data_IF_039101986783
#
_entry.id   IF_039101986783
#
_cell.length_a   1.000
_cell.length_b   1.000
_cell.length_c   1.000
_cell.angle_alpha   90.00
_cell.angle_beta   90.00
_cell.angle_gamma   90.00
#
_symmetry.space_group_name_H-M   'P 1'
#
loop_
_entity.id
_entity.type
_entity.pdbx_description
1 polymer ?
#
# COMPACT_ATOMS: atom_id res chain seq x y z
N UNK A 1 -26.78 14.90 -13.17
CA UNK A 1 -27.13 15.65 -12.03
C UNK A 1 -26.68 17.38 -12.35
N UNK A 2 -27.73 18.10 -11.93
CA UNK A 2 -27.41 19.40 -11.74
C UNK A 2 -26.23 19.65 -11.02
N UNK A 3 -25.10 20.34 -11.48
CA UNK A 3 -24.31 20.99 -11.13
C UNK A 3 -23.26 20.90 -10.14
N UNK A 4 -22.72 19.21 -10.47
CA UNK A 4 -21.46 19.02 -9.62
C UNK A 4 -20.03 19.96 -10.50
N UNK A 5 -19.14 20.67 -10.10
CA UNK A 5 -17.91 20.88 -10.80
C UNK A 5 -17.22 20.60 -9.96
N UNK A 6 -15.98 20.96 -10.98
CA UNK A 6 -14.62 19.61 -11.05
C UNK A 6 -13.55 20.48 -10.82
N UNK A 7 -12.53 21.14 -9.78
CA UNK A 7 -11.69 21.83 -9.83
C UNK A 7 -10.25 20.70 -9.92
N UNK A 8 -9.26 21.27 -10.85
CA UNK A 8 -7.69 20.44 -10.29
C UNK A 8 -6.90 21.26 -9.44
N UNK A 9 -6.55 20.99 -7.95
CA UNK A 9 -5.50 21.21 -7.12
C UNK A 9 -4.36 21.05 -7.29
N UNK A 10 -3.03 22.05 -7.27
CA UNK A 10 -1.44 21.12 -6.85
C UNK A 10 -1.71 20.99 -5.47
N UNK A 11 -0.83 19.54 -5.19
CA UNK A 11 -0.77 19.57 -4.14
C UNK A 11 -0.38 20.43 -2.12
N UNK A 12 -0.06 21.21 -3.11
CA UNK A 12 0.56 22.78 -2.10
C UNK A 12 -1.00 23.69 -1.87
N UNK A 13 -1.57 23.48 -3.33
CA UNK A 13 -2.77 24.14 -3.17
C UNK A 13 -3.57 23.92 -2.18
N UNK A 14 -3.81 22.22 -2.64
CA UNK A 14 -4.83 21.48 -1.99
C UNK A 14 -4.26 21.30 -0.55
N UNK A 15 -3.35 21.50 0.14
CA UNK A 15 -3.46 21.27 1.75
C UNK A 15 -3.43 22.94 2.29
N UNK A 16 -3.61 23.79 1.44
CA UNK A 16 -4.15 25.57 1.89
C UNK A 16 -5.57 25.52 2.16
N UNK A 17 -6.02 24.78 0.55
CA UNK A 17 -7.48 24.99 0.26
C UNK A 17 -8.55 24.19 0.96
N UNK A 18 -8.06 23.13 1.04
CA UNK A 18 -9.20 21.67 1.15
C UNK A 18 -9.16 21.56 3.00
N UNK A 19 -8.33 21.73 3.71
CA UNK A 19 -8.55 21.27 5.38
C UNK A 19 -9.82 20.53 5.73
N UNK A 20 -10.39 22.52 6.43
CA UNK A 20 -12.15 22.11 6.18
C UNK A 20 -13.09 21.61 5.67
N UNK A 21 -13.16 21.40 4.33
CA UNK A 21 -14.12 20.56 3.37
C UNK A 21 -13.27 19.04 3.54
N UNK A 22 -12.28 18.97 3.48
CA UNK A 22 -11.79 17.81 3.66
C UNK A 22 -12.29 16.86 4.78
N UNK A 23 -11.88 17.77 6.33
CA UNK A 23 -12.66 17.23 7.52
C UNK A 23 -13.74 16.32 7.35
N UNK A 24 -14.78 17.51 7.15
CA UNK A 24 -16.09 17.20 7.05
C UNK A 24 -16.69 16.35 6.08
N UNK A 25 -15.63 16.03 4.56
CA UNK A 25 -15.96 14.91 3.81
C UNK A 25 -15.73 13.79 4.58
N UNK A 26 -14.59 13.65 5.03
CA UNK A 26 -13.69 12.13 5.70
C UNK A 26 -14.71 11.37 6.65
N UNK A 27 -15.94 11.98 7.27
CA UNK A 27 -16.28 11.48 8.13
C UNK A 27 -17.35 10.49 7.48
N UNK A 28 -17.64 10.98 6.40
CA UNK A 28 -19.10 9.62 5.78
C UNK A 28 -17.89 8.92 5.14
N UNK A 29 -16.84 8.81 4.84
CA UNK A 29 -16.01 8.03 3.99
C UNK A 29 -15.45 7.00 4.74
N UNK A 30 -15.97 5.53 4.55
CA UNK A 30 -15.42 4.39 5.00
C UNK A 30 -13.80 4.12 4.65
N UNK A 31 -13.74 4.36 3.33
CA UNK A 31 -12.47 3.99 2.45
C UNK A 31 -11.45 5.07 2.87
N UNK A 32 -11.92 6.15 3.27
CA UNK A 32 -10.50 7.41 3.89
C UNK A 32 -9.44 6.46 4.73
N UNK A 33 -8.75 6.94 4.02
CA UNK A 33 -6.95 6.33 4.94
C UNK A 33 -6.14 7.79 5.03
N UNK A 34 -5.38 7.23 6.06
CA UNK A 34 -4.14 8.30 6.52
C UNK A 34 -3.25 8.87 5.31
N UNK A 35 -2.87 8.13 4.17
CA UNK A 35 -2.47 8.11 2.74
C UNK A 35 -2.77 9.08 1.79
N UNK A 36 -3.94 9.48 2.21
CA UNK A 36 -4.57 9.79 1.15
C UNK A 36 -5.00 11.51 1.28
N UNK A 37 -4.23 12.23 2.38
CA UNK A 37 -4.46 13.48 2.68
C UNK A 37 -3.19 14.30 1.67
N UNK A 38 -3.82 15.34 1.70
CA UNK A 38 -2.87 16.22 0.52
C UNK A 38 -1.38 16.58 1.23
N UNK A 39 -1.48 16.56 2.61
CA UNK A 39 -0.09 16.95 3.02
C UNK A 39 1.36 15.36 3.18
N UNK A 40 0.21 14.41 3.45
CA UNK A 40 0.99 12.92 3.21
C UNK A 40 1.24 12.76 1.65
N UNK A 41 0.43 13.39 0.58
CA UNK A 41 1.15 13.44 -0.88
C UNK A 41 1.83 14.07 -1.34
N UNK A 42 1.78 15.30 -0.98
CA UNK A 42 2.82 16.04 -0.68
C UNK A 42 4.39 15.91 -0.43
N UNK A 43 4.57 15.07 0.53
CA UNK A 43 6.05 14.20 1.31
C UNK A 43 6.34 13.21 -0.02
N UNK A 44 5.57 12.71 -0.57
CA UNK A 44 5.82 11.11 -1.32
C UNK A 44 5.77 12.41 -3.01
N UNK A 45 5.14 13.21 -3.14
CA UNK A 45 5.91 14.04 -4.02
C UNK A 45 7.16 14.75 -4.60
N UNK A 46 7.59 15.60 -3.08
CA UNK A 46 8.76 15.82 -2.63
C UNK A 46 9.62 14.58 -2.96
N UNK A 47 9.43 13.65 -2.65
CA UNK A 47 10.85 12.60 -2.65
C UNK A 47 10.91 11.84 -4.57
N UNK A 48 9.49 11.32 -4.72
CA UNK A 48 9.46 11.00 -6.08
C UNK A 48 8.97 11.50 -6.99
N UNK A 49 7.88 12.56 -6.92
CA UNK A 49 7.19 12.81 -7.76
C UNK A 49 7.60 13.80 -9.03
N UNK A 50 9.11 14.51 -8.69
CA UNK A 50 9.28 15.71 -9.47
C UNK A 50 9.28 15.83 -10.85
N UNK A 51 8.81 14.32 -11.28
CA UNK A 51 8.83 14.52 -12.92
C UNK A 51 7.24 13.72 -13.28
N UNK A 52 6.27 13.87 -12.14
CA UNK A 52 4.63 13.89 -12.49
C UNK A 52 3.98 14.68 -12.37
N UNK A 53 2.79 15.00 -13.07
CA UNK A 53 1.85 16.31 -13.07
C UNK A 53 0.81 15.45 -11.68
N UNK A 54 1.19 15.61 -10.40
CA UNK A 54 0.16 15.21 -9.72
C UNK A 54 -0.76 16.38 -9.00
N UNK A 55 -2.40 16.16 -8.95
CA UNK A 55 -3.00 16.88 -8.54
C UNK A 55 -4.05 15.49 -7.58
N UNK A 56 -4.66 16.87 -6.92
CA UNK A 56 -5.93 16.79 -6.06
C UNK A 56 -7.45 16.86 -7.26
N UNK A 57 -7.76 16.24 -7.64
CA UNK A 57 -9.20 16.13 -8.33
C UNK A 57 -10.60 16.20 -7.89
N UNK A 58 -10.92 17.56 -7.27
CA UNK A 58 -11.96 17.54 -6.25
C UNK A 58 -13.33 17.89 -7.17
N UNK A 59 -14.30 17.21 -6.66
CA UNK A 59 -15.46 17.29 -7.25
C UNK A 59 -16.25 17.93 -5.83
N UNK A 60 -17.23 19.25 -6.64
CA UNK A 60 -18.22 20.25 -5.33
C UNK A 60 -19.47 20.19 -6.10
N UNK A 61 -20.83 19.93 -5.50
CA UNK A 61 -21.46 20.12 -5.04
C UNK A 61 -22.09 21.65 -5.39
N UNK A 62 -23.72 21.88 -5.34
CA UNK A 62 -24.25 22.93 -5.90
C UNK A 62 -24.38 24.06 -4.77
N UNK A 63 -23.53 23.35 -3.65
CA UNK A 63 -23.57 24.12 -2.43
C UNK A 63 -22.39 24.71 -2.02
N UNK A 64 -21.20 24.12 -3.23
CA UNK A 64 -20.20 24.25 -2.64
C UNK A 64 -19.47 23.07 -1.58
N UNK A 65 -19.83 22.08 -1.53
CA UNK A 65 -19.25 21.25 -0.02
C UNK A 65 -18.79 20.25 -1.47
N UNK A 66 -17.39 19.45 -0.49
CA UNK A 66 -16.90 18.77 -1.34
C UNK A 66 -17.26 17.29 -0.98
N UNK A 67 -17.45 16.65 -2.25
CA UNK A 67 -18.48 15.75 -2.69
C UNK A 67 -18.06 14.35 -3.02
N UNK A 68 -16.70 14.48 -4.05
CA UNK A 68 -15.63 13.84 -4.56
C UNK A 68 -14.36 14.23 -4.25
N UNK A 69 -13.39 13.03 -3.81
CA UNK A 69 -12.22 13.62 -3.79
C UNK A 69 -11.09 12.71 -4.28
N UNK A 70 -10.38 12.88 -5.48
CA UNK A 70 -9.21 11.74 -6.36
C UNK A 70 -7.38 12.90 -6.39
N UNK A 71 -6.79 11.28 -5.25
CA UNK A 71 -5.40 12.06 -5.73
C UNK A 71 -4.64 11.20 -6.93
N UNK A 72 -4.74 11.37 -8.13
CA UNK A 72 -4.36 11.67 -9.44
C UNK A 72 -2.92 12.09 -9.81
N UNK A 73 -2.16 11.04 -10.37
CA UNK A 73 -1.13 11.51 -10.90
C UNK A 73 -0.72 11.31 -12.58
N UNK A 74 -0.63 12.07 -13.68
CA UNK A 74 -0.07 11.53 -15.22
C UNK A 74 1.55 11.27 -14.93
N UNK A 75 1.67 10.10 -15.46
CA UNK A 75 3.24 9.81 -15.57
C UNK A 75 3.85 9.37 -16.86
N UNK A 76 5.14 9.35 -17.34
CA UNK A 76 5.03 8.94 -18.78
C UNK A 76 5.32 7.31 -18.44
N UNK A 77 4.64 6.49 -19.31
CA UNK A 77 4.55 5.03 -19.83
C UNK A 77 4.97 4.44 -20.77
N UNK A 78 4.90 3.42 -21.25
CA UNK A 78 4.71 2.74 -22.17
C UNK A 78 3.92 2.21 -22.89
N UNK A 79 3.89 1.91 -23.95
CA UNK A 79 2.37 0.90 -24.61
C UNK A 79 3.51 0.05 -25.51
N UNK A 80 3.98 -0.85 -25.36
CA UNK A 80 5.19 -1.59 -26.42
C UNK A 80 6.39 -0.60 -26.15
N UNK A 81 7.19 -0.34 -27.01
CA UNK A 81 7.92 0.57 -27.35
C UNK A 81 7.69 1.90 -27.33
N UNK A 82 5.95 2.56 -27.81
CA UNK A 82 5.80 3.80 -27.85
C UNK A 82 5.48 4.44 -26.24
N UNK A 83 5.49 5.72 -26.02
CA UNK A 83 5.92 6.70 -25.06
C UNK A 83 4.43 6.78 -24.78
N UNK A 84 3.40 6.82 -23.75
CA UNK A 84 2.14 7.24 -23.54
C UNK A 84 2.28 8.13 -22.50
N UNK A 85 1.26 8.86 -22.43
CA UNK A 85 0.67 9.31 -20.43
C UNK A 85 -0.04 8.26 -19.98
N UNK A 86 0.33 8.24 -18.74
CA UNK A 86 -0.30 6.99 -18.14
C UNK A 86 -0.98 7.84 -16.61
N UNK A 87 -2.17 7.74 -16.50
CA UNK A 87 -3.18 8.03 -15.37
C UNK A 87 -2.77 6.64 -14.38
N UNK A 88 -2.58 7.48 -13.52
CA UNK A 88 -2.39 6.69 -11.64
C UNK A 88 -2.55 7.54 -10.93
N UNK A 89 -2.90 6.68 -9.69
CA UNK A 89 -3.05 7.21 -8.70
C UNK A 89 -1.78 8.11 -7.82
N UNK A 90 -1.78 9.05 -7.17
CA UNK A 90 -0.23 9.47 -6.85
C UNK A 90 0.44 8.39 -5.91
N UNK A 91 1.56 7.89 -5.97
CA UNK A 91 1.97 7.11 -5.01
C UNK A 91 2.09 5.55 -5.26
N UNK A 92 1.21 5.23 -6.50
CA UNK A 92 0.96 3.91 -6.95
C UNK A 92 1.64 3.51 -8.13
N UNK A 93 2.36 2.32 -7.89
CA UNK A 93 3.57 1.64 -8.70
C UNK A 93 4.55 2.28 -9.24
N UNK A 94 4.83 2.49 -8.39
CA UNK A 94 6.38 3.26 -8.40
C UNK A 94 7.44 2.31 -7.70
N UNK A 95 7.24 1.17 -7.10
CA UNK A 95 7.80 0.46 -6.58
C UNK A 95 7.90 0.26 -5.09
N UNK A 96 7.95 -1.11 -4.63
CA UNK A 96 8.11 -1.11 -2.74
C UNK A 96 9.60 -0.57 -2.62
N UNK A 97 9.76 0.62 -1.46
CA UNK A 97 9.17 0.55 -0.42
C UNK A 97 8.25 1.95 -0.15
N UNK A 98 8.17 2.80 -2.06
CA UNK A 98 7.59 3.66 -2.01
C UNK A 98 6.40 3.69 -2.34
N UNK A 99 5.63 2.70 -2.69
CA UNK A 99 4.10 2.66 -3.18
C UNK A 99 3.56 3.11 -2.19
N UNK A 100 2.26 4.05 -2.04
CA UNK A 100 0.98 4.21 -1.27
C UNK A 100 0.34 3.29 -1.93
N UNK A 101 -0.55 2.34 -1.08
CA UNK A 101 -1.41 0.97 -1.97
C UNK A 101 -2.71 1.53 -1.43
N UNK A 102 -3.59 2.36 -0.70
CA UNK A 102 -4.34 2.61 -0.06
C UNK A 102 -4.83 3.42 -0.47
N UNK A 103 -5.02 4.41 -1.94
CA UNK A 103 -5.53 5.05 -2.18
C UNK A 103 -6.68 4.78 -3.43
N UNK A 104 -7.34 5.61 -3.18
CA UNK A 104 -8.92 5.40 -4.13
C UNK A 104 -9.45 6.75 -5.07
N UNK A 105 -10.97 6.78 -5.47
CA UNK A 105 -11.15 7.86 -5.77
C UNK A 105 -12.27 7.93 -4.80
N UNK A 106 -12.61 8.57 -3.89
CA UNK A 106 -13.89 9.11 -3.11
C UNK A 106 -14.49 9.95 -3.09
N UNK A 107 -16.09 9.03 -2.88
CA UNK A 107 -17.43 10.18 -2.81
C UNK A 107 -18.09 10.15 -2.11
N UNK A 108 -18.86 11.02 -1.71
CA UNK A 108 -19.71 10.85 -0.42
C UNK A 108 -20.81 9.92 -0.60
N UNK A 109 -21.26 8.41 0.30
CA UNK A 109 -22.40 7.71 0.10
C UNK A 109 -22.32 7.36 -1.29
N UNK A 110 -20.72 6.93 -1.45
CA UNK A 110 -20.00 5.71 -2.40
C UNK A 110 -20.55 6.56 -4.10
N UNK A 111 -20.98 7.64 -4.37
CA UNK A 111 -21.83 7.97 -5.28
C UNK A 111 -21.05 8.02 -6.50
N UNK A 112 -21.32 7.01 -7.63
CA UNK A 112 -20.88 6.58 -8.87
C UNK A 112 -21.09 7.61 -10.03
N UNK A 113 -22.09 8.34 -9.77
CA UNK A 113 -22.49 9.73 -10.51
C UNK A 113 -20.75 10.50 -10.22
N UNK A 114 -20.52 10.86 -9.18
CA UNK A 114 -19.59 11.63 -8.86
C UNK A 114 -18.02 10.70 -8.97
N UNK A 115 -17.85 10.11 -8.79
CA UNK A 115 -16.90 9.20 -8.87
C UNK A 115 -16.37 9.25 -10.66
N UNK A 116 -17.72 8.99 -11.35
CA UNK A 116 -17.61 9.31 -12.84
C UNK A 116 -17.16 10.46 -13.32
N UNK A 117 -17.47 11.59 -12.88
CA UNK A 117 -17.85 12.73 -13.05
C UNK A 117 -15.89 13.44 -13.22
N UNK A 118 -15.63 13.15 -11.59
CA UNK A 118 -14.40 13.22 -11.83
C UNK A 118 -13.16 12.72 -12.07
N UNK A 119 -13.32 11.38 -13.44
CA UNK A 119 -12.82 10.78 -13.61
C UNK A 119 -13.39 10.88 -15.31
N UNK A 120 -14.11 11.21 -15.31
CA UNK A 120 -14.38 11.71 -17.27
C UNK A 120 -14.00 12.81 -17.21
N UNK A 121 -13.85 13.94 -16.11
CA UNK A 121 -13.25 15.34 -16.28
C UNK A 121 -11.57 15.24 -16.52
N UNK A 122 -10.93 14.21 -15.87
CA UNK A 122 -9.39 14.07 -16.41
C UNK A 122 -9.22 12.88 -17.50
N UNK A 123 -10.33 12.49 -17.59
CA UNK A 123 -10.21 11.76 -19.34
C UNK A 123 -10.50 13.07 -20.28
N UNK A 124 -11.10 13.69 -20.31
CA UNK A 124 -11.43 14.85 -21.29
C UNK A 124 -10.02 16.33 -21.21
N UNK A 125 -9.68 16.40 -20.18
CA UNK A 125 -8.75 17.21 -19.74
C UNK A 125 -7.11 16.96 -19.60
N UNK A 126 -6.78 15.59 -19.62
CA UNK A 126 -5.30 15.46 -19.74
C UNK A 126 -5.14 14.01 -20.96
N UNK A 127 -4.61 14.63 -21.41
CA UNK A 127 -3.87 14.01 -23.15
C UNK A 127 -3.59 12.39 -22.58
N UNK A 128 -4.42 11.41 -22.21
CA UNK A 128 -3.71 9.98 -21.79
C UNK A 128 -3.85 9.40 -22.68
N UNK A 129 -3.08 8.34 -23.17
CA UNK A 129 -3.11 6.85 -23.53
C UNK A 129 -3.36 5.65 -22.84
N UNK A 130 -3.12 5.40 -21.29
CA UNK A 130 -3.19 4.41 -20.72
C UNK A 130 -3.78 5.37 -19.36
N UNK A 131 -4.60 4.27 -18.63
CA UNK A 131 -5.16 3.99 -17.12
C UNK A 131 -4.35 2.68 -16.70
N UNK A 132 -4.06 2.68 -15.31
CA UNK A 132 -3.59 2.11 -14.53
C UNK A 132 -3.58 2.35 -12.84
N UNK A 133 -5.02 1.97 -12.27
CA UNK A 133 -5.40 2.51 -11.04
C UNK A 133 -5.72 0.81 -10.84
N UNK A 134 -4.82 0.93 -9.62
CA UNK A 134 -5.16 -0.18 -8.74
C UNK A 134 -4.33 0.23 -7.15
N UNK A 135 -4.65 -0.49 -6.36
CA UNK A 135 -4.88 -1.89 -5.57
C UNK A 135 -6.58 -1.01 -4.99
N UNK A 136 -7.01 -1.44 -5.75
CA UNK A 136 -8.78 -1.08 -5.77
C UNK A 136 -9.56 -1.76 -4.85
N UNK A 137 -10.03 -2.02 -3.31
CA UNK A 137 -10.68 -3.22 -2.79
C UNK A 137 -12.15 -3.30 -3.97
N UNK A 138 -12.93 -4.56 -3.39
CA UNK A 138 -14.26 -4.92 -4.29
C UNK A 138 -15.13 -4.19 -4.26
N UNK A 139 -15.12 -3.28 -2.76
CA UNK A 139 -16.50 -2.11 -2.36
C UNK A 139 -16.03 -0.72 -3.32
N UNK A 140 -14.98 -0.70 -4.14
CA UNK A 140 -14.45 0.46 -4.57
C UNK A 140 -15.26 0.83 -6.02
N UNK A 141 -16.09 1.87 -6.03
CA UNK A 141 -16.88 2.60 -7.84
C UNK A 141 -15.89 2.48 -8.54
N UNK A 142 -15.06 3.13 -7.64
CA UNK A 142 -13.29 3.15 -9.17
C UNK A 142 -13.47 2.90 -10.90
N UNK A 143 -13.33 1.04 -10.20
CA UNK A 143 -13.54 0.13 -11.38
C UNK A 143 -14.44 0.30 -12.18
N UNK A 144 -15.98 0.43 -11.71
CA UNK A 144 -17.11 0.27 -12.66
C UNK A 144 -16.92 1.85 -12.98
N UNK A 145 -16.53 2.75 -12.73
CA UNK A 145 -16.80 4.34 -13.48
C UNK A 145 -15.68 4.53 -14.57
N UNK A 146 -14.45 3.79 -14.11
CA UNK A 146 -13.60 4.05 -15.30
C UNK A 146 -14.02 2.62 -16.49
N UNK A 147 -14.42 1.95 -16.17
CA UNK A 147 -15.31 0.78 -17.50
C UNK A 147 -15.69 1.82 -18.01
N UNK A 148 -16.92 2.48 -17.42
CA UNK A 148 -17.82 2.60 -18.34
C UNK A 148 -17.05 4.08 -19.28
N UNK A 149 -16.54 4.88 -18.44
CA UNK A 149 -15.85 5.72 -19.38
C UNK A 149 -14.46 5.56 -20.74
N UNK A 150 -14.75 4.43 -20.12
CA UNK A 150 -13.05 3.91 -20.97
C UNK A 150 -14.25 3.14 -22.34
N UNK A 151 -15.46 2.72 -21.81
CA UNK A 151 -16.60 2.00 -23.48
C UNK A 151 -16.96 3.24 -24.39
N UNK A 152 -17.27 4.04 -23.82
CA UNK A 152 -18.23 5.25 -24.25
C UNK A 152 -17.17 6.20 -25.57
N UNK A 153 -15.88 5.71 -25.84
CA UNK A 153 -14.77 6.05 -26.62
C UNK A 153 -13.82 4.87 -26.68
N UNK A 154 -13.79 3.76 -26.10
CA UNK A 154 -12.69 3.09 -26.43
C UNK A 154 -12.84 2.07 -25.33
N UNK A 155 -12.33 0.61 -26.46
CA UNK A 155 -11.97 -0.63 -26.00
C UNK A 155 -11.32 -0.46 -24.78
N UNK A 156 -12.03 -0.78 -23.39
CA UNK A 156 -11.03 -1.23 -21.98
C UNK A 156 -10.64 -2.85 -22.75
N UNK A 157 -9.38 -3.46 -22.48
CA UNK A 157 -8.82 -4.34 -21.95
C UNK A 157 -8.63 -4.36 -20.51
N UNK A 158 -10.02 -4.78 -20.14
CA UNK A 158 -10.38 -4.63 -18.58
C UNK A 158 -9.52 -5.98 -18.30
N UNK A 159 -8.50 -5.93 -18.00
CA UNK A 159 -7.25 -6.54 -17.42
C UNK A 159 -7.49 -6.77 -15.97
N UNK A 160 -8.77 -7.01 -15.45
CA UNK A 160 -8.70 -7.02 -13.72
C UNK A 160 -7.96 -8.46 -13.59
N UNK A 161 -6.48 -7.60 -13.04
CA UNK A 161 -5.77 -8.58 -12.13
C UNK A 161 -5.99 -7.89 -10.57
N UNK A 162 -5.84 -9.57 -9.79
CA UNK A 162 -6.80 -9.60 -8.65
C UNK A 162 -5.28 -9.73 -7.92
N UNK A 163 -5.07 -8.63 -6.92
CA UNK A 163 -3.87 -8.71 -6.11
C UNK A 163 -4.24 -9.52 -4.50
N UNK A 164 -4.05 -10.54 -3.88
CA UNK A 164 -4.84 -10.08 -2.77
C UNK A 164 -4.19 -9.83 -1.46
N UNK A 165 -5.01 -8.70 -1.10
CA UNK A 165 -4.45 -8.04 0.23
C UNK A 165 -5.08 -8.57 1.65
N UNK A 166 -4.17 -9.06 2.60
CA UNK A 166 -4.47 -9.55 3.86
C UNK A 166 -5.03 -9.08 5.22
N UNK A 167 -6.16 -8.96 5.73
CA UNK A 167 -6.23 -8.34 7.06
C UNK A 167 -6.63 -8.86 7.86
N UNK A 168 -6.67 -8.78 8.59
CA UNK A 168 -7.17 -8.93 10.20
C UNK A 168 -8.09 -8.31 11.16
N UNK A 169 -9.31 -9.14 10.73
CA UNK A 169 -10.52 -8.78 11.85
C UNK A 169 -10.22 -8.72 13.18
N UNK A 170 -10.65 -7.65 14.05
CA UNK A 170 -10.05 -7.71 15.80
C UNK A 170 -11.67 -8.01 15.99
N UNK A 171 -11.48 -9.01 16.87
CA UNK A 171 -12.93 -8.98 17.91
C UNK A 171 -12.36 -8.23 18.60
N UNK A 172 -13.56 -7.73 20.24
CA UNK A 172 -13.44 -6.87 21.58
C UNK A 172 -12.50 -7.16 22.27
N UNK A 173 -12.41 -8.30 22.66
CA UNK A 173 -11.37 -9.11 23.55
C UNK A 173 -10.51 -10.61 23.03
N UNK A 174 -9.50 -9.80 23.41
CA UNK A 174 -7.99 -10.39 23.31
C UNK A 174 -8.06 -11.99 23.30
N UNK A 175 -8.83 -12.77 24.32
CA UNK A 175 -9.28 -13.99 24.78
C UNK A 175 -9.58 -14.76 23.11
N UNK A 176 -10.72 -14.32 22.93
CA UNK A 176 -11.87 -14.78 21.82
C UNK A 176 -10.41 -14.39 20.40
N UNK A 177 -9.97 -13.41 19.84
CA UNK A 177 -8.96 -13.28 18.94
C UNK A 177 -7.70 -14.47 19.15
N UNK A 178 -6.89 -14.60 20.20
CA UNK A 178 -6.09 -15.65 20.25
C UNK A 178 -6.53 -17.04 20.35
N UNK A 179 -8.18 -16.95 21.13
CA UNK A 179 -8.54 -18.70 20.52
C UNK A 179 -9.06 -19.54 18.87
N UNK A 180 -9.25 -17.93 18.46
CA UNK A 180 -9.62 -18.41 16.77
C UNK A 180 -8.16 -18.68 16.05
N UNK A 181 -6.72 -18.09 16.63
CA UNK A 181 -5.72 -18.69 15.51
C UNK A 181 -5.78 -20.24 15.86
N UNK A 182 -4.65 -20.62 15.04
CA UNK A 182 -4.62 -22.42 15.06
C UNK A 182 -3.71 -22.62 16.30
N UNK A 183 -3.80 -23.93 16.60
CA UNK A 183 -3.14 -24.45 17.70
C UNK A 183 -1.87 -24.55 17.35
N UNK A 184 -0.96 -24.59 16.39
CA UNK A 184 0.36 -24.49 15.97
C UNK A 184 0.71 -23.03 16.23
N UNK A 185 0.35 -21.48 15.62
CA UNK A 185 0.35 -20.37 15.76
C UNK A 185 0.37 -20.07 17.95
N UNK A 186 -0.64 -20.39 17.79
CA UNK A 186 -0.49 -20.38 19.43
C UNK A 186 0.26 -21.30 20.31
N UNK A 187 0.81 -21.98 19.94
CA UNK A 187 1.85 -22.98 20.29
C UNK A 187 3.52 -22.39 20.60
N UNK A 188 3.56 -21.95 18.74
CA UNK A 188 4.76 -21.18 18.14
C UNK A 188 5.00 -20.04 18.83
N UNK A 189 4.25 -18.87 19.17
CA UNK A 189 4.43 -18.11 19.77
C UNK A 189 4.51 -18.06 21.34
N UNK A 190 4.09 -19.17 22.32
CA UNK A 190 4.46 -19.71 23.78
C UNK A 190 5.65 -19.90 23.68
N UNK A 191 6.04 -20.68 22.60
CA UNK A 191 7.37 -21.06 22.62
C UNK A 191 8.27 -20.04 22.48
N UNK A 192 7.69 -19.33 21.43
CA UNK A 192 9.32 -17.53 20.58
C UNK A 192 9.21 -17.15 22.15
N UNK A 193 7.68 -16.65 22.90
CA UNK A 193 7.99 -16.05 24.29
C UNK A 193 9.03 -16.40 25.21
N UNK A 194 8.91 -17.49 25.27
CA UNK A 194 9.37 -18.14 26.39
C UNK A 194 11.01 -17.87 26.42
N UNK A 195 11.43 -18.38 24.96
CA UNK A 195 12.76 -18.60 24.34
C UNK A 195 13.50 -17.66 24.18
N UNK A 196 12.58 -15.93 24.29
CA UNK A 196 12.95 -14.46 24.25
C UNK A 196 13.01 -14.39 25.94
N UNK A 197 11.75 -14.69 26.61
CA UNK A 197 12.02 -13.98 28.14
C UNK A 197 13.61 -14.81 28.90
N UNK A 198 13.87 -15.84 28.25
CA UNK A 198 15.01 -16.72 29.24
C UNK A 198 16.31 -16.05 28.35
N UNK A 199 16.22 -15.07 27.62
CA UNK A 199 17.23 -14.29 27.34
C UNK A 199 17.50 -13.03 28.20
N UNK A 200 16.41 -12.21 28.60
CA UNK A 200 16.62 -11.14 29.34
C UNK A 200 14.93 -11.05 29.57
N UNK A 201 14.82 -9.64 30.31
CA UNK A 201 13.77 -8.96 30.16
C UNK A 201 13.22 -8.23 28.94
N UNK A 202 12.05 -8.73 28.59
CA UNK A 202 11.28 -8.71 27.17
C UNK A 202 10.09 -7.98 27.67
N UNK A 203 10.01 -6.53 26.60
CA UNK A 203 8.76 -5.46 26.39
C UNK A 203 8.52 -5.58 24.89
N UNK A 204 7.14 -5.09 25.27
CA UNK A 204 6.67 -4.26 24.05
C UNK A 204 6.17 -2.86 23.63
N UNK A 205 7.10 -1.89 23.42
CA UNK A 205 7.10 -0.62 23.39
C UNK A 205 6.13 -0.63 22.12
N UNK A 206 5.18 0.53 22.06
CA UNK A 206 4.46 1.43 21.34
C UNK A 206 4.96 2.61 21.29
N UNK A 207 4.59 3.45 20.35
CA UNK A 207 5.73 4.62 20.30
C UNK A 207 4.40 5.58 19.05
N UNK A 208 4.48 6.54 19.69
CA UNK A 208 3.23 7.31 18.84
C UNK A 208 3.79 8.90 18.83
N UNK A 209 4.65 9.39 19.38
CA UNK A 209 5.04 10.45 19.40
C UNK A 209 6.36 10.98 18.16
N UNK A 210 6.58 11.74 17.43
CA UNK A 210 7.28 12.46 16.46
C UNK A 210 8.68 11.74 16.34
N UNK A 211 9.39 12.03 17.10
CA UNK A 211 10.70 12.05 17.67
C UNK A 211 10.79 10.54 17.95
N UNK A 212 9.93 10.04 18.67
CA UNK A 212 10.06 8.44 18.75
C UNK A 212 9.87 7.53 17.46
N UNK A 213 8.87 7.98 16.64
CA UNK A 213 8.78 7.27 15.54
C UNK A 213 9.75 7.41 14.64
N UNK A 214 9.98 8.91 14.40
CA UNK A 214 11.02 8.74 13.68
C UNK A 214 12.52 7.33 13.72
N UNK A 215 12.94 7.65 15.31
CA UNK A 215 13.93 6.60 15.47
C UNK A 215 13.94 5.76 15.20
N UNK A 216 12.40 5.19 15.34
CA UNK A 216 12.27 3.56 15.66
C UNK A 216 12.11 2.80 13.74
N UNK A 217 11.62 3.98 13.11
CA UNK A 217 11.71 3.69 11.76
C UNK A 217 12.84 3.88 11.18
N UNK A 218 14.08 4.90 11.57
CA UNK A 218 15.70 4.45 11.25
C UNK A 218 16.18 3.18 11.72
N UNK A 219 16.00 2.78 13.02
CA UNK A 219 16.14 1.58 13.24
C UNK A 219 16.00 0.13 12.12
N UNK A 220 14.50 0.55 12.06
CA UNK A 220 14.43 -0.70 10.92
C UNK A 220 14.72 -0.81 9.88
N UNK A 221 14.71 0.70 9.09
CA UNK A 221 15.41 0.80 8.01
C UNK A 221 16.73 0.26 8.56
N UNK A 222 17.57 0.57 9.36
CA UNK A 222 19.36 0.03 9.19
C UNK A 222 19.20 -1.85 9.70
N UNK A 223 18.26 -1.91 10.33
CA UNK A 223 17.88 -3.69 10.18
C UNK A 223 17.50 -3.89 8.83
N UNK A 224 16.97 -3.73 8.33
CA UNK A 224 16.72 -4.15 7.02
C UNK A 224 17.77 -3.72 5.90
N UNK A 225 18.73 -2.87 5.64
CA UNK A 225 19.47 -2.96 5.11
C UNK A 225 20.71 -4.00 6.06
N UNK A 226 21.24 -4.03 7.01
CA UNK A 226 22.04 -5.19 7.55
C UNK A 226 22.03 -6.68 6.79
N UNK A 227 20.31 -6.62 6.84
CA UNK A 227 19.94 -8.49 6.49
C UNK A 227 19.76 -8.84 4.53
N UNK A 228 19.82 -7.52 3.98
CA UNK A 228 19.11 -7.32 2.59
C UNK A 228 20.67 -6.97 1.94
N UNK A 229 21.93 -6.47 2.54
CA UNK A 229 23.20 -6.64 1.78
C UNK A 229 23.43 -7.79 1.10
N UNK A 230 23.99 -7.82 -0.23
CA UNK A 230 23.98 -8.53 -0.97
C UNK A 230 23.15 -9.33 -1.87
N UNK A 231 21.65 -9.20 -1.32
CA UNK A 231 20.49 -9.48 -1.80
C UNK A 231 20.11 -8.82 -2.98
N UNK A 232 19.08 -9.16 -3.99
CA UNK A 232 18.37 -8.20 -5.28
C UNK A 232 18.03 -7.23 -4.77
N UNK A 233 17.60 -6.92 -3.14
CA UNK A 233 16.73 -6.61 -2.28
C UNK A 233 17.59 -5.22 -1.92
N UNK A 234 18.95 -5.24 -1.60
CA UNK A 234 19.28 -4.09 -0.96
C UNK A 234 19.67 -2.67 -1.51
N UNK A 235 19.09 -2.59 -2.85
CA UNK A 235 18.79 -1.06 -3.44
C UNK A 235 17.52 -0.37 -2.84
N UNK A 236 16.45 -1.37 -2.30
CA UNK A 236 14.91 -0.78 -2.03
C UNK A 236 14.84 0.09 -0.75
N UNK A 237 16.27 -0.02 -0.03
CA UNK A 237 16.14 1.09 1.23
C UNK A 237 17.09 2.01 1.68
N UNK A 238 18.21 1.61 0.74
CA UNK A 238 19.53 2.68 0.03
C UNK A 238 19.32 3.54 -0.27
N UNK A 239 18.52 3.64 -1.36
CA UNK A 239 18.14 5.21 -2.19
C UNK A 239 17.28 6.32 -1.17
N UNK A 240 18.58 7.09 -1.05
CA UNK A 240 18.07 8.28 -0.14
C UNK A 240 16.66 8.56 0.26
N UNK A 241 15.95 8.19 -1.15
CA UNK A 241 14.61 9.34 -1.55
C UNK A 241 13.70 8.65 -0.25
N UNK A 242 13.87 7.04 -0.75
CA UNK A 242 13.02 6.02 0.74
C UNK A 242 13.40 6.39 1.75
N UNK A 243 14.62 6.37 2.27
CA UNK A 243 14.66 6.56 3.41
C UNK A 243 13.78 7.82 3.97
N UNK A 244 14.43 8.77 3.06
CA UNK A 244 13.36 10.57 3.72
C UNK A 244 12.30 10.22 3.40
N UNK A 245 11.59 9.38 2.65
CA UNK A 245 10.15 9.59 2.76
C UNK A 245 9.79 8.38 3.87
N UNK A 246 10.44 7.64 4.41
CA UNK A 246 9.67 6.35 5.37
C UNK A 246 9.48 7.40 6.88
N UNK A 247 11.10 8.15 7.24
CA UNK A 247 11.38 8.91 8.18
C UNK A 247 10.26 10.22 8.41
N UNK A 248 10.26 11.05 7.39
CA UNK A 248 9.61 12.15 7.10
C UNK A 248 7.97 11.70 7.38
N UNK A 249 7.35 10.56 6.77
CA UNK A 249 6.17 10.38 6.54
C UNK A 249 5.88 10.20 8.25
N UNK A 250 7.19 8.73 8.61
CA UNK A 250 6.45 8.69 9.88
C UNK A 250 6.50 9.65 11.30
N UNK A 251 6.90 10.60 10.58
CA UNK A 251 7.12 12.10 11.89
C UNK A 251 5.79 12.76 11.51
N UNK A 252 5.63 13.22 9.97
CA UNK A 252 4.38 13.40 10.23
C UNK A 252 3.18 12.87 10.47
N UNK A 253 2.93 11.62 10.21
CA UNK A 253 1.25 10.95 10.35
C UNK A 253 1.77 11.12 12.01
N UNK A 254 2.98 10.82 13.01
CA UNK A 254 2.81 10.85 14.18
C UNK A 254 2.18 12.26 14.72
N UNK A 255 2.46 13.48 14.28
CA UNK A 255 2.25 14.77 14.38
C UNK A 255 0.62 14.76 14.13
N UNK A 256 0.36 14.20 12.97
CA UNK A 256 -1.63 14.07 13.43
C UNK A 256 -2.22 13.06 13.91
N UNK A 257 -1.74 12.25 15.05
CA UNK A 257 -2.25 11.23 15.70
C UNK A 257 -2.60 9.98 15.04
N UNK A 258 -1.97 9.44 13.69
CA UNK A 258 -2.20 8.74 12.53
C UNK A 258 -0.91 8.14 12.24
N UNK A 259 0.01 7.27 13.55
CA UNK A 259 1.28 6.62 13.23
C UNK A 259 0.91 5.70 14.26
N UNK A 260 1.91 4.55 14.57
CA UNK A 260 1.81 3.39 15.47
C UNK A 260 2.74 2.90 14.67
N UNK A 261 4.41 3.06 15.77
CA UNK A 261 5.27 2.27 15.78
C UNK A 261 5.69 1.25 16.71
N UNK A 262 5.73 -0.22 16.58
CA UNK A 262 6.05 -1.13 17.88
C UNK A 262 7.01 -1.83 17.73
N UNK A 263 7.94 -1.49 18.79
CA UNK A 263 9.53 -2.53 18.70
C UNK A 263 9.13 -3.47 20.01
N UNK A 264 9.44 -4.86 19.59
CA UNK A 264 9.91 -6.20 20.75
C UNK A 264 11.42 -5.84 21.11
N UNK A 265 11.64 -5.02 22.50
CA UNK A 265 12.80 -5.29 23.04
C UNK A 265 13.15 -6.17 24.04
N UNK A 266 14.64 -6.86 23.91
CA UNK A 266 14.85 -7.59 24.57
C UNK A 266 16.14 -6.86 25.81
N UNK A 267 16.09 -6.64 26.61
CA UNK A 267 17.36 -5.87 27.58
C UNK A 267 16.90 -4.58 26.96
N UNK A 268 16.25 -4.44 26.90
CA UNK A 268 16.20 -2.56 26.48
C UNK A 268 16.46 -2.79 24.70
N UNK A 269 17.20 -3.84 24.15
CA UNK A 269 17.09 -3.89 22.76
C UNK A 269 16.36 -4.57 21.39
N UNK A 270 15.89 -2.92 20.82
CA UNK A 270 14.78 -3.53 19.30
C UNK A 270 15.16 -5.26 18.88
N UNK A 271 14.83 -5.64 18.91
CA UNK A 271 15.09 -7.09 17.96
C UNK A 271 14.10 -7.66 17.21
N UNK A 272 12.52 -6.82 17.21
CA UNK A 272 11.40 -6.78 16.25
C UNK A 272 10.73 -5.38 16.19
N UNK A 273 10.85 -4.81 15.10
CA UNK A 273 10.00 -3.72 14.52
C UNK A 273 8.61 -4.04 13.89
N UNK A 274 7.38 -3.49 14.06
CA UNK A 274 6.56 -2.79 12.79
C UNK A 274 5.74 -1.53 13.12
N UNK A 275 5.38 -0.83 11.88
CA UNK A 275 5.76 0.44 11.94
C UNK A 275 4.53 0.35 10.37
N UNK A 276 3.15 1.61 10.90
CA UNK A 276 1.93 1.57 10.04
C UNK A 276 1.77 3.06 10.07
N UNK A 277 0.81 3.00 9.31
CA UNK A 277 -0.26 4.38 9.76
C UNK A 277 -1.50 4.01 10.32
N UNK A 278 -1.89 4.68 11.15
CA UNK A 278 -3.67 4.15 11.70
C UNK A 278 -4.66 5.29 11.68
N UNK A 279 -6.07 4.66 11.67
CA UNK A 279 -6.63 5.56 11.49
C UNK A 279 -7.95 4.94 12.93
N UNK A 280 -8.76 5.99 13.50
CA UNK A 280 -9.72 5.61 14.85
C UNK A 280 -9.82 3.72 14.97
N UNK A 281 -10.21 3.33 13.38
CA UNK A 281 -10.55 1.94 13.64
C UNK A 281 -9.16 0.64 12.56
N UNK A 282 -8.86 1.52 11.64
CA UNK A 282 -7.78 0.18 11.48
C UNK A 282 -6.32 0.64 11.62
N UNK A 283 -5.53 -0.24 11.58
CA UNK A 283 -3.60 -0.59 11.59
C UNK A 283 -3.35 -0.70 10.01
N UNK A 284 -2.80 0.17 9.43
CA UNK A 284 -1.85 -0.32 8.04
C UNK A 284 -0.86 -0.76 8.47
N UNK A 285 -0.60 -1.78 8.27
CA UNK A 285 1.21 -2.10 8.74
C UNK A 285 1.49 -2.07 7.28
N UNK A 286 2.66 -1.13 6.98
CA UNK A 286 3.41 -0.86 6.35
C UNK A 286 4.92 -1.65 5.97
N UNK A 287 5.61 -1.88 7.28
CA UNK A 287 6.92 -2.40 7.37
C UNK A 287 7.49 -2.89 8.77
N UNK A 288 7.38 -4.28 8.23
CA UNK A 288 7.88 -4.91 9.83
C UNK A 288 9.36 -5.28 9.06
N UNK A 289 9.89 -5.93 10.70
CA UNK A 289 11.13 -6.21 10.27
C UNK A 289 11.75 -7.18 11.77
N UNK A 290 13.16 -7.83 11.99
CA UNK A 290 13.09 -8.49 12.91
C UNK A 290 14.85 -8.86 12.67
N UNK A 291 15.71 -8.78 14.11
CA UNK A 291 16.93 -9.20 13.99
C UNK A 291 16.70 -10.23 13.83
N UNK A 292 17.72 -11.13 12.45
CA UNK A 292 17.76 -12.48 12.76
C UNK A 292 18.58 -13.41 13.61
N UNK A 293 19.15 -12.72 14.41
CA UNK A 293 20.23 -13.52 15.02
C UNK A 293 19.17 -13.92 16.72
N UNK A 294 17.84 -13.04 16.34
CA UNK A 294 17.00 -14.06 17.36
C UNK A 294 16.01 -14.61 16.97
N UNK A 295 16.33 -15.56 15.51
CA UNK A 295 15.31 -16.26 14.10
C UNK A 295 14.76 -16.95 15.24
N UNK A 296 15.22 -17.95 16.24
CA UNK A 296 14.68 -18.74 17.18
C UNK A 296 13.36 -18.81 17.74
N UNK A 297 13.58 -17.50 18.49
CA UNK A 297 12.18 -16.92 19.24
C UNK A 297 11.42 -16.49 18.37
N UNK A 298 11.69 -16.28 17.25
CA UNK A 298 10.53 -16.11 16.07
C UNK A 298 9.84 -14.58 16.58
N UNK A 299 11.01 -13.75 17.03
CA UNK A 299 10.57 -12.06 17.62
C UNK A 299 9.61 -11.26 16.77
N UNK A 300 9.19 -11.47 15.25
CA UNK A 300 8.74 -10.99 14.45
C UNK A 300 7.15 -11.49 14.75
N UNK A 301 6.97 -13.14 15.07
CA UNK A 301 5.58 -13.38 15.30
C UNK A 301 5.31 -13.06 16.73
N UNK A 302 6.11 -13.09 17.93
CA UNK A 302 5.81 -12.62 18.82
C UNK A 302 5.43 -11.20 19.17
N UNK A 303 5.76 -9.98 18.62
CA UNK A 303 5.85 -8.70 18.21
C UNK A 303 4.84 -8.81 17.14
N UNK A 304 3.80 -9.03 16.64
CA UNK A 304 3.05 -8.88 15.66
C UNK A 304 1.81 -9.70 16.32
N UNK A 305 1.84 -10.80 17.47
CA UNK A 305 0.49 -10.40 18.37
C UNK A 305 0.58 -10.38 19.76
N UNK A 306 1.72 -9.57 19.95
CA UNK A 306 1.52 -8.69 21.19
C UNK A 306 1.01 -7.31 20.86
N UNK A 307 1.41 -7.01 19.56
CA UNK A 307 0.65 -5.90 18.94
C UNK A 307 -0.57 -6.10 18.39
N UNK A 308 -1.11 -6.89 17.86
CA UNK A 308 -2.50 -7.58 17.62
C UNK A 308 -3.20 -7.27 19.57
N UNK A 309 -2.64 -7.36 20.25
CA UNK A 309 -3.36 -7.53 21.22
C UNK A 309 -3.85 -6.06 22.20
N UNK A 310 -2.14 -5.12 22.12
CA UNK A 310 -2.36 -3.89 22.46
C UNK A 310 -3.54 -3.10 21.63
N UNK A 311 -3.43 -3.02 19.98
CA UNK A 311 -4.44 -2.89 18.87
C UNK A 311 -5.97 -2.95 19.46
N UNK A 312 -6.16 -4.21 20.36
CA UNK A 312 -7.44 -4.62 20.80
C UNK A 312 -7.93 -3.89 21.98
N UNK A 313 -6.91 -3.45 22.47
CA UNK A 313 -7.13 -2.90 23.75
C UNK A 313 -7.03 -1.50 23.60
N UNK A 314 -6.87 -1.26 22.86
CA UNK A 314 -7.08 0.71 22.21
C UNK A 314 -8.65 0.50 21.33
N UNK A 315 -8.71 -0.45 21.00
CA UNK A 315 -10.13 -0.55 20.67
C UNK A 315 -10.37 -0.56 18.89
N UNK A 316 -9.25 -0.49 18.33
CA UNK A 316 -9.12 -1.10 16.90
C UNK A 316 -9.92 -1.95 16.92
N UNK A 317 -10.42 -2.30 15.05
CA UNK A 317 -11.01 -3.18 14.69
C UNK A 317 -10.77 -4.00 13.60
N UNK A 318 -9.29 -3.58 13.01
CA UNK A 318 -8.56 -4.00 12.28
C UNK A 318 -7.19 -4.12 11.57
N UNK A 319 -6.48 -5.13 11.40
CA UNK A 319 -5.19 -4.51 11.26
C UNK A 319 -5.13 -5.28 9.46
N UNK A 320 -4.74 -4.18 8.58
CA UNK A 320 -3.97 -4.06 7.46
C UNK A 320 -2.63 -4.96 7.57
N UNK A 321 -2.83 -5.81 6.40
CA UNK A 321 -0.96 -6.36 6.58
C UNK A 321 -0.76 -6.12 5.06
N UNK A 322 -1.57 -5.33 3.83
CA UNK A 322 -1.47 -5.03 2.95
C UNK A 322 -1.42 -6.23 1.44
N UNK A 323 -0.92 -6.09 0.33
CA UNK A 323 -0.76 -6.88 -0.38
C UNK A 323 0.01 -8.18 -0.43
N UNK A 324 -0.64 -9.67 -0.98
CA UNK A 324 0.65 -10.54 -0.96
C UNK A 324 0.00 -11.79 0.38
N UNK A 325 0.19 -13.17 -0.22
CA UNK A 325 0.00 -13.84 0.94
C UNK A 325 0.99 -14.24 1.64
N UNK A 326 1.04 -14.44 2.70
CA UNK A 326 2.64 -15.21 3.24
C UNK A 326 1.59 -16.02 4.83
N UNK A 327 2.82 -16.96 4.70
CA UNK A 327 3.22 -17.41 6.25
C UNK A 327 2.60 -16.45 7.44
N UNK A 328 3.39 -16.02 7.70
CA UNK A 328 3.77 -14.76 8.64
C UNK A 328 1.88 -14.33 8.78
N UNK A 329 1.46 -13.59 7.83
CA UNK A 329 0.12 -12.90 7.45
C UNK A 329 -1.05 -13.96 8.14
N UNK A 330 -0.71 -14.89 7.47
CA UNK A 330 -1.51 -16.37 8.01
C UNK A 330 -1.75 -16.98 9.46
N UNK A 331 -0.79 -16.69 10.18
CA UNK A 331 -0.16 -16.93 11.34
C UNK A 331 -1.00 -15.87 12.04
N UNK A 332 -0.70 -14.36 11.68
CA UNK A 332 -1.66 -13.53 12.62
C UNK A 332 -3.54 -13.67 11.86
N UNK A 333 -3.86 -14.75 11.47
CA UNK A 333 -5.26 -14.79 11.06
C UNK A 333 -5.90 -13.71 10.19
N UNK A 334 -4.84 -14.00 9.15
CA UNK A 334 -5.20 -12.83 7.93
C UNK A 334 -6.03 -13.40 7.03
N UNK A 335 -7.31 -12.65 7.02
CA UNK A 335 -8.17 -13.15 5.81
C UNK A 335 -7.42 -12.39 4.31
N UNK A 336 -7.73 -13.23 3.41
CA UNK A 336 -7.22 -12.76 1.84
C UNK A 336 -8.67 -11.83 1.05
N UNK A 337 -8.43 -10.49 0.94
CA UNK A 337 -9.36 -9.97 -0.09
C UNK A 337 -8.61 -9.64 -1.29
N UNK A 338 -9.42 -9.62 -2.72
CA UNK A 338 -8.86 -9.72 -4.12
C UNK A 338 -8.82 -8.02 -3.99
N UNK A 339 -8.00 -7.57 -4.08
CA UNK A 339 -8.23 -6.02 -4.66
C UNK A 339 -7.56 -5.95 -5.91
N UNK A 340 -8.36 -5.09 -6.60
CA UNK A 340 -8.71 -5.29 -8.31
C UNK A 340 -7.53 -4.03 -8.79
N UNK A 341 -6.91 -3.87 -9.80
CA UNK A 341 -5.93 -3.37 -10.58
C UNK A 341 -6.68 -3.05 -12.10
N UNK A 342 -6.79 -1.61 -12.35
CA UNK A 342 -7.66 -1.81 -13.80
C UNK A 342 -6.96 -0.75 -14.83
N UNK A 343 -6.66 -1.73 -15.63
CA UNK A 343 -5.85 -1.45 -16.50
C UNK A 343 -6.69 -0.72 -17.82
N UNK A 344 -6.69 0.35 -18.88
CA UNK A 344 -6.97 0.58 -20.07
C UNK A 344 -6.69 1.26 -20.57
N UNK A 345 -7.01 1.63 -22.39
CA UNK A 345 -6.37 2.67 -23.16
C UNK A 345 -7.23 2.90 -23.93
N UNK A 346 -6.32 4.42 -24.13
CA UNK A 346 -6.71 5.40 -24.76
C UNK A 346 -6.83 5.93 -26.43
N UNK A 347 -7.54 5.84 -27.44
CA UNK A 347 -7.59 6.33 -28.68
C UNK A 347 -6.48 5.55 -29.03
N UNK A 348 -5.82 5.92 -29.81
CA UNK A 348 -4.97 4.60 -30.78
C UNK A 348 -3.87 3.95 -30.34
N UNK A 349 -3.79 4.06 -28.85
CA UNK A 349 -2.68 2.91 -28.20
C UNK A 349 -3.59 2.19 -27.68
N UNK A 350 -4.99 1.96 -28.07
CA UNK A 350 -5.76 0.69 -28.04
C UNK A 350 -5.30 -0.20 -28.74
N UNK A 351 -5.11 0.20 -30.17
CA UNK A 351 -4.49 -0.55 -31.39
C UNK A 351 -3.22 -1.18 -30.80
N UNK A 352 -2.20 -0.65 -30.57
CA UNK A 352 -1.50 -0.95 -30.03
C UNK A 352 -1.00 -1.70 -29.06
N UNK A 353 -2.29 -1.41 -28.04
CA UNK A 353 -2.10 -2.68 -27.09
C UNK A 353 -2.63 -3.96 -27.19
N UNK A 354 -3.56 -3.78 -28.12
CA UNK A 354 -4.61 -5.13 -28.92
C UNK A 354 -2.98 -6.08 -29.54
N UNK A 355 -2.40 -4.79 -30.58
CA UNK A 355 -1.46 -5.75 -31.55
C UNK A 355 -0.85 -6.36 -30.57
N UNK A 356 -0.04 -5.78 -28.97
CA UNK A 356 0.91 -6.49 -28.62
C UNK A 356 0.52 -7.60 -27.94
N UNK A 357 -0.98 -7.81 -27.32
CA UNK A 357 -1.65 -9.23 -26.84
C UNK A 357 -1.61 -10.37 -27.95
N UNK A 358 -2.38 -9.82 -29.08
CA UNK A 358 -2.36 -10.60 -30.31
C UNK A 358 -1.23 -11.40 -30.45
N UNK A 359 -0.04 -10.41 -30.99
CA UNK A 359 1.60 -11.23 -30.79
C UNK A 359 2.05 -11.61 -29.35
N UNK A 360 1.93 -11.43 -28.23
CA UNK A 360 1.66 -12.51 -27.37
C UNK A 360 0.97 -13.64 -27.18
N UNK A 361 -0.35 -13.47 -27.06
CA UNK A 361 -1.12 -14.78 -27.39
C UNK A 361 -0.81 -15.70 -28.11
N UNK A 362 0.05 -15.06 -29.44
CA UNK A 362 0.67 -16.34 -30.23
C UNK A 362 1.98 -16.96 -29.82
N UNK A 363 2.78 -16.09 -29.02
CA UNK A 363 3.96 -16.93 -28.44
C UNK A 363 3.76 -17.34 -27.41
N UNK A 364 2.56 -17.75 -26.41
CA UNK A 364 2.15 -18.34 -25.51
C UNK A 364 0.87 -19.23 -25.67
N UNK A 365 0.90 -20.19 -27.08
CA UNK A 365 0.41 -21.09 -26.98
C UNK A 365 0.91 -22.62 -26.69
N UNK A 366 1.31 -22.47 -25.12
CA UNK A 366 1.46 -23.50 -24.24
C UNK A 366 1.48 -22.97 -22.78
N UNK A 367 0.52 -22.86 -22.24
CA UNK A 367 0.24 -22.78 -20.72
C UNK A 367 -0.78 -21.48 -19.95
N UNK A 368 -1.77 -22.34 -20.51
CA UNK A 368 -2.97 -21.34 -19.56
C UNK A 368 -2.83 -21.83 -18.10
N UNK A 369 -1.99 -21.12 -17.54
CA UNK A 369 -1.91 -21.12 -16.39
C UNK A 369 -1.01 -20.34 -15.98
N UNK A 370 -1.66 -18.76 -15.31
CA UNK A 370 -0.66 -17.94 -14.38
C UNK A 370 0.17 -17.15 -15.36
N UNK A 371 -0.61 -16.10 -15.82
CA UNK A 371 0.01 -15.37 -16.57
C UNK A 371 1.26 -13.93 -15.69
N UNK A 372 1.99 -14.32 -15.92
CA UNK A 372 3.10 -13.70 -14.58
C UNK A 372 2.73 -12.38 -15.32
N UNK A 373 1.96 -11.39 -14.12
CA UNK A 373 2.27 -9.99 -14.05
C UNK A 373 3.63 -9.70 -14.62
N UNK A 374 3.92 -8.85 -15.55
CA UNK A 374 5.29 -7.71 -16.21
C UNK A 374 5.28 -7.11 -15.17
N UNK A 375 5.96 -7.05 -13.63
CA UNK A 375 6.51 -5.69 -12.67
C UNK A 375 7.38 -4.84 -13.60
N UNK A 376 7.64 -5.29 -14.53
CA UNK A 376 8.90 -4.69 -15.42
C UNK A 376 8.46 -3.44 -16.45
N UNK A 377 8.32 -2.62 -16.14
CA UNK A 377 8.28 -1.15 -16.69
C UNK A 377 7.75 0.45 -16.03
N UNK A 378 9.14 0.39 -15.00
CA UNK A 378 9.56 1.56 -14.70
C UNK A 378 10.28 1.59 -13.94
N UNK A 379 11.69 1.31 -14.31
CA UNK A 379 12.84 1.65 -14.46
C UNK A 379 13.60 2.61 -15.31
N UNK A 380 13.59 3.95 -15.55
CA UNK A 380 14.84 4.88 -15.94
C UNK A 380 15.88 3.98 -15.65
N UNK A 381 16.62 3.65 -17.01
CA UNK A 381 17.66 3.17 -17.17
C UNK A 381 18.85 3.73 -16.37
N UNK A 382 18.91 2.65 -15.44
CA UNK A 382 20.10 2.40 -14.53
C UNK A 382 20.01 1.06 -13.65
N UNK A 383 20.36 0.17 -14.40
CA UNK A 383 20.51 -1.25 -13.78
C UNK A 383 19.17 -2.18 -13.44
N UNK A 384 19.27 -3.16 -14.07
CA UNK A 384 19.20 -4.66 -13.63
C UNK A 384 17.51 -5.17 -13.48
N UNK A 385 17.42 -5.96 -14.20
CA UNK A 385 16.79 -7.29 -14.54
C UNK A 385 16.73 -7.81 -12.68
N UNK A 386 15.49 -7.52 -12.12
CA UNK A 386 14.46 -8.08 -11.27
C UNK A 386 13.28 -8.15 -11.20
N UNK A 387 12.32 -9.43 -11.43
CA UNK A 387 11.21 -9.58 -11.32
C UNK A 387 11.29 -9.99 -9.85
N UNK A 388 10.79 -9.52 -8.69
CA UNK A 388 10.83 -10.36 -7.44
C UNK A 388 9.18 -10.47 -6.83
N UNK A 389 8.54 -10.94 -6.88
CA UNK A 389 7.30 -10.95 -6.27
C UNK A 389 7.02 -10.16 -4.88
N UNK A 390 5.71 -9.30 -4.60
CA UNK A 390 5.78 -8.54 -3.59
C UNK A 390 5.44 -9.39 -2.71
N UNK A 391 5.16 -10.85 -2.48
CA UNK A 391 4.98 -11.37 -1.91
C UNK A 391 6.39 -12.08 -0.68
N UNK A 392 7.04 -12.28 -1.53
CA UNK A 392 8.57 -12.18 -0.98
C UNK A 392 9.20 -11.34 -0.06
N UNK A 393 8.77 -10.25 -0.29
CA UNK A 393 9.45 -9.08 0.88
C UNK A 393 9.19 -9.37 2.33
N UNK A 394 7.77 -9.51 2.79
CA UNK A 394 7.07 -9.91 3.87
C UNK A 394 8.10 -11.50 4.31
N UNK A 395 8.55 -12.04 3.73
CA UNK A 395 8.79 -13.58 3.97
C UNK A 395 10.14 -13.36 4.27
N UNK A 396 10.84 -12.54 4.24
CA UNK A 396 12.33 -12.91 4.87
C UNK A 396 12.69 -13.67 5.60
N UNK A 397 11.63 -14.56 6.09
CA UNK A 397 11.65 -15.59 7.67
C UNK A 397 11.86 -17.03 7.04
N UNK A 398 11.21 -17.42 5.62
CA UNK A 398 11.69 -18.82 5.50
C UNK A 398 12.01 -19.68 4.13
N UNK A 399 13.61 -19.49 4.54
CA UNK A 399 14.40 -20.39 3.75
C UNK A 399 15.62 -20.77 4.22
N UNK A 400 15.45 -21.20 5.37
CA UNK A 400 16.20 -22.81 5.84
C UNK A 400 16.44 -23.88 5.46
N UNK A 401 16.49 -24.37 4.06
CA UNK A 401 16.92 -25.76 3.77
C UNK A 401 17.56 -25.87 4.70
N UNK A 402 16.74 -27.56 5.32
CA UNK A 402 17.62 -28.29 5.93
C UNK A 402 18.87 -28.69 5.72
N UNK A 403 20.24 -28.84 6.20
CA UNK A 403 21.04 -29.92 5.66
C UNK A 403 20.65 -31.20 5.51
N UNK A 404 21.19 -31.94 4.50
CA UNK A 404 20.85 -33.37 4.17
C UNK A 404 22.03 -33.75 5.42
N UNK A 405 21.20 -34.68 6.26
CA UNK A 405 22.33 -35.61 6.80
C UNK A 405 22.80 -36.86 6.01
N UNK A 406 24.00 -36.79 5.73
CA UNK A 406 24.84 -38.32 4.52
C UNK A 406 25.19 -39.01 6.14
#
# INVERSE_FOLDING_TARGET
MPGLSVEELALDEARRALPSSLERFREGIERWTPFQTPSYLALWEKCFGARNHCRIVAGWDSRGELVAYAPLMRVRGRVGPVPVSTLRFIGNNIGYPGDILHVDVLATNEDRASVRAVLGHVASTWSLGKWDLGYLPPSSPTPHAASEILRDGFVAHDRRVSVPFVSVPLPVEWDEYFASLTANTRSSYRRGLRHLEAQGPLKVVVETTPHRARRRVEELIENHLRWLTGTEKEGWFAAGDVREFLVSSSGFLAREGQFLTSALELDGTPVAWIHGAADPRTFFAQISSYDRTYAEGSPGLVLGLELVRELIARGYRRVDLGPGSTLYKSRLGGVEEPHLRTLGYQGWTRRAAWAQNVIRGRSDGRDSSLGGLDLHLCSNRARAKHSGHYSDIVAGSEAISKPRRT
#
